data_IF_476975682585
#
_entry.id   IF_476975682585
#
_cell.length_a   1.000
_cell.length_b   1.000
_cell.length_c   1.000
_cell.angle_alpha   90.00
_cell.angle_beta   90.00
_cell.angle_gamma   90.00
#
_symmetry.space_group_name_H-M   'P 1'
#
loop_
_entity.id
_entity.type
_entity.pdbx_description
1 polymer ?
#
# COMPACT_ATOMS: atom_id res chain seq x y z
N UNK A 1 -21.32 -3.81 -2.29
CA UNK A 1 -21.83 -5.14 -3.36
C UNK A 1 -23.69 -4.69 -3.31
N UNK A 2 -23.93 -4.38 -4.91
CA UNK A 2 -25.25 -4.10 -5.05
C UNK A 2 -26.24 -5.45 -4.92
N UNK A 3 -27.18 -5.40 -4.13
CA UNK A 3 -29.04 -6.44 -4.24
C UNK A 3 -28.86 -7.32 -5.63
N UNK A 4 -28.80 -6.55 -6.56
CA UNK A 4 -28.93 -7.14 -7.77
C UNK A 4 -27.88 -7.56 -8.38
N UNK A 5 -26.66 -7.57 -8.03
CA UNK A 5 -25.55 -8.52 -7.78
C UNK A 5 -25.83 -10.07 -6.99
N UNK A 6 -26.61 -9.89 -6.15
CA UNK A 6 -26.94 -11.14 -5.61
C UNK A 6 -27.67 -11.93 -6.16
N UNK A 7 -28.74 -11.61 -6.51
CA UNK A 7 -29.50 -11.87 -7.10
C UNK A 7 -29.81 -12.96 -8.92
N UNK A 8 -28.86 -12.46 -9.15
CA UNK A 8 -28.56 -13.04 -10.37
C UNK A 8 -27.33 -14.44 -10.79
N UNK A 9 -26.15 -13.98 -9.19
CA UNK A 9 -25.44 -15.35 -9.07
C UNK A 9 -25.68 -16.29 -8.80
N UNK A 10 -25.48 -17.66 -9.89
CA UNK A 10 -25.84 -18.96 -8.65
C UNK A 10 -25.15 -19.12 -7.16
N UNK A 11 -25.33 -19.79 -6.59
CA UNK A 11 -25.38 -19.53 -4.59
C UNK A 11 -24.54 -20.46 -5.14
N UNK A 12 -23.71 -21.09 -5.76
CA UNK A 12 -22.59 -21.83 -6.05
C UNK A 12 -20.92 -20.94 -6.09
N UNK A 13 -21.17 -20.31 -7.07
CA UNK A 13 -20.45 -18.90 -7.84
C UNK A 13 -20.73 -18.08 -6.47
N UNK A 14 -21.42 -17.73 -5.09
CA UNK A 14 -21.44 -16.80 -4.40
C UNK A 14 -20.51 -17.25 -3.66
N UNK A 15 -20.13 -18.62 -3.10
CA UNK A 15 -19.65 -19.67 -2.39
C UNK A 15 -17.88 -18.92 -2.39
N UNK A 16 -18.19 -19.06 -3.75
CA UNK A 16 -16.39 -19.49 -4.25
C UNK A 16 -15.52 -18.08 -4.35
N UNK A 17 -16.38 -16.66 -4.04
CA UNK A 17 -15.87 -15.15 -3.52
C UNK A 17 -15.82 -15.68 -1.70
N UNK A 18 -16.96 -15.52 -1.34
CA UNK A 18 -17.08 -15.55 0.16
C UNK A 18 -15.83 -16.21 1.43
N UNK A 19 -15.21 -17.71 0.62
CA UNK A 19 -13.96 -17.97 1.10
C UNK A 19 -12.89 -17.55 1.19
N UNK A 20 -12.66 -16.11 -0.03
CA UNK A 20 -11.40 -15.48 0.12
C UNK A 20 -11.50 -14.40 0.57
N UNK A 21 -13.14 -14.34 0.59
CA UNK A 21 -13.22 -12.36 1.41
C UNK A 21 -13.10 -12.62 3.17
N UNK A 22 -13.71 -14.01 3.40
CA UNK A 22 -13.55 -14.49 4.60
C UNK A 22 -12.01 -15.07 5.40
N UNK A 23 -11.22 -15.14 4.52
CA UNK A 23 -9.70 -15.76 4.52
C UNK A 23 -9.32 -14.14 4.75
N UNK A 24 -9.24 -13.89 3.79
CA UNK A 24 -8.70 -12.05 4.15
C UNK A 24 -9.18 -11.56 5.38
N UNK A 25 -10.67 -11.32 5.49
CA UNK A 25 -11.09 -10.39 6.49
C UNK A 25 -10.33 -11.33 7.82
N UNK A 26 -10.62 -12.35 8.21
CA UNK A 26 -9.86 -13.19 9.11
C UNK A 26 -8.38 -12.89 9.65
N UNK A 27 -7.81 -12.80 8.59
CA UNK A 27 -5.98 -12.59 8.68
C UNK A 27 -5.90 -11.01 8.76
N UNK A 28 -6.40 -10.05 8.41
CA UNK A 28 -6.48 -8.77 8.53
C UNK A 28 -6.86 -8.73 10.26
N UNK A 29 -8.40 -9.11 10.41
CA UNK A 29 -8.64 -9.08 11.97
C UNK A 29 -7.99 -9.52 12.92
N UNK A 30 -7.71 -10.59 12.29
CA UNK A 30 -6.31 -11.09 13.38
C UNK A 30 -5.02 -10.25 14.16
N UNK A 31 -3.85 -9.88 12.62
CA UNK A 31 -3.05 -9.14 12.58
C UNK A 31 -3.20 -7.86 13.17
N UNK A 32 -4.54 -7.04 12.90
CA UNK A 32 -4.91 -6.09 13.61
C UNK A 32 -4.93 -6.14 15.22
N UNK A 33 -5.67 -6.84 15.17
CA UNK A 33 -6.15 -7.10 16.72
C UNK A 33 -4.85 -7.00 17.77
N UNK A 34 -3.71 -7.63 16.78
CA UNK A 34 -2.24 -8.22 17.61
C UNK A 34 -1.71 -6.61 18.08
N UNK A 35 -1.70 -5.61 16.48
CA UNK A 35 -0.98 -4.27 17.42
C UNK A 35 -2.10 -3.71 17.66
N UNK A 36 -3.60 -3.71 17.60
CA UNK A 36 -4.18 -2.77 19.05
C UNK A 36 -4.20 -3.34 19.70
N UNK A 37 -3.63 -4.73 20.47
CA UNK A 37 -3.62 -4.92 21.74
C UNK A 37 -2.14 -4.34 22.44
N UNK A 38 -1.19 -3.80 21.73
CA UNK A 38 0.01 -2.85 22.07
C UNK A 38 -0.55 -1.59 22.26
N UNK A 39 -1.73 -0.64 22.07
CA UNK A 39 -1.64 0.18 21.72
C UNK A 39 -2.54 0.39 23.92
N UNK A 40 -2.17 1.93 23.84
CA UNK A 40 -2.21 2.23 25.07
C UNK A 40 -3.15 3.72 25.14
N UNK A 41 -3.86 4.34 26.10
CA UNK A 41 -4.63 5.30 26.75
C UNK A 41 -3.42 6.20 26.51
N UNK A 42 -2.35 6.19 26.58
CA UNK A 42 -1.53 7.46 26.20
C UNK A 42 -0.78 7.27 24.77
N UNK A 43 -0.77 6.06 24.50
CA UNK A 43 -0.39 5.75 23.03
C UNK A 43 -1.47 4.91 22.25
N UNK A 44 -2.18 5.67 21.59
CA UNK A 44 -3.17 5.20 20.91
C UNK A 44 -2.98 4.25 19.57
N UNK A 45 -2.16 4.67 18.92
CA UNK A 45 -1.42 3.45 18.08
C UNK A 45 -0.42 2.73 18.26
N UNK A 46 -0.03 1.62 18.31
CA UNK A 46 0.88 0.72 18.32
C UNK A 46 2.31 1.14 18.11
N UNK A 47 3.13 1.07 19.04
CA UNK A 47 4.82 1.93 18.49
C UNK A 47 5.58 0.71 17.46
N UNK A 48 5.34 1.27 16.84
CA UNK A 48 6.35 0.20 15.51
C UNK A 48 8.12 0.68 15.62
N UNK A 49 8.68 -0.56 16.10
CA UNK A 49 9.98 -0.02 16.53
C UNK A 49 10.88 -0.34 15.28
N UNK A 50 10.53 -1.54 14.40
CA UNK A 50 11.39 -1.88 13.60
C UNK A 50 11.07 -2.04 12.17
N UNK A 51 12.07 -2.01 11.22
CA UNK A 51 11.50 -1.92 9.58
C UNK A 51 10.62 -3.61 9.35
N UNK A 52 10.74 -4.66 10.04
CA UNK A 52 10.38 -5.44 10.34
C UNK A 52 8.72 -5.62 11.29
N UNK A 53 8.84 -4.75 11.96
CA UNK A 53 7.20 -4.50 12.33
C UNK A 53 6.54 -3.87 11.87
N UNK A 54 7.08 -2.94 10.67
CA UNK A 54 6.40 -2.01 9.91
C UNK A 54 5.90 -2.49 8.94
N UNK A 55 7.13 -3.78 8.18
CA UNK A 55 6.73 -5.08 7.03
C UNK A 55 5.06 -5.67 7.43
N UNK A 56 5.40 -5.91 8.99
CA UNK A 56 4.53 -6.98 9.04
C UNK A 56 3.15 -6.05 9.31
N UNK A 57 3.00 -4.79 10.06
CA UNK A 57 1.64 -4.18 9.66
C UNK A 57 1.46 -3.97 8.64
N UNK A 58 2.10 -3.30 7.24
CA UNK A 58 1.53 -3.23 6.38
C UNK A 58 1.10 -4.46 5.55
N UNK A 59 1.41 -5.45 5.96
CA UNK A 59 1.08 -6.94 5.45
C UNK A 59 -0.44 -6.56 5.96
N UNK A 60 -0.93 -6.53 7.01
CA UNK A 60 -1.86 -6.76 7.78
C UNK A 60 -2.90 -5.98 7.24
N UNK A 61 -2.48 -4.85 6.87
CA UNK A 61 -3.69 -3.51 6.34
C UNK A 61 -3.45 -3.52 4.83
N UNK A 62 -2.76 -4.17 4.07
CA UNK A 62 -2.85 -3.74 2.89
C UNK A 62 -2.00 -5.37 2.04
N UNK A 63 -1.18 -5.67 2.69
CA UNK A 63 -0.75 -7.13 1.84
C UNK A 63 -1.61 -8.10 1.44
N UNK A 64 -2.50 -8.25 3.05
CA UNK A 64 -3.62 -9.50 2.82
C UNK A 64 -4.64 -8.72 1.41
N UNK A 65 -4.63 -7.94 1.66
CA UNK A 65 -6.03 -6.86 0.41
C UNK A 65 -5.04 -7.48 -0.61
N UNK A 66 -4.03 -7.50 -1.24
CA UNK A 66 -3.35 -8.14 -2.52
C UNK A 66 -3.51 -9.15 -2.37
N UNK A 67 -3.44 -10.29 -1.87
CA UNK A 67 -3.82 -11.52 -1.78
C UNK A 67 -5.21 -11.54 -1.96
N UNK A 68 -6.13 -11.65 -1.46
CA UNK A 68 -7.31 -11.47 -1.24
C UNK A 68 -7.79 -10.96 -2.53
N UNK A 69 -7.39 -9.98 -3.45
CA UNK A 69 -7.97 -9.82 -4.56
C UNK A 69 -7.17 -10.67 -5.90
N UNK A 70 -5.94 -10.82 -5.57
CA UNK A 70 -5.65 -11.97 -6.67
C UNK A 70 -6.27 -13.13 -6.47
N UNK A 71 -6.57 -13.80 -5.47
CA UNK A 71 -7.68 -14.86 -4.87
C UNK A 71 -9.13 -14.41 -6.04
N UNK A 72 -9.84 -13.33 -5.59
CA UNK A 72 -10.59 -12.86 -5.91
C UNK A 72 -10.79 -12.81 -7.73
N UNK A 73 -9.79 -12.05 -8.30
CA UNK A 73 -9.70 -12.57 -9.59
C UNK A 73 -8.96 -13.78 -10.14
N UNK A 74 -8.45 -15.00 -9.61
CA UNK A 74 -8.68 -16.05 -10.43
C UNK A 74 -9.69 -16.74 -10.16
N UNK A 75 -10.76 -16.69 -8.95
CA UNK A 75 -12.09 -17.39 -9.43
C UNK A 75 -13.14 -16.46 -10.08
N UNK A 76 -12.42 -15.80 -10.50
CA UNK A 76 -13.56 -14.78 -11.62
C UNK A 76 -13.72 -15.16 -12.60
N UNK A 77 -12.66 -16.37 -13.07
CA UNK A 77 -12.37 -16.78 -14.63
C UNK A 77 -11.56 -15.76 -15.62
N UNK A 78 -11.62 -14.56 -15.29
CA UNK A 78 -10.75 -13.44 -16.04
C UNK A 78 -9.13 -13.90 -15.32
N UNK A 79 -9.13 -14.26 -14.53
CA UNK A 79 -7.66 -14.73 -14.34
C UNK A 79 -7.06 -16.06 -14.23
N UNK A 80 -5.79 -16.34 -14.31
CA UNK A 80 -4.95 -18.09 -14.10
C UNK A 80 -5.53 -17.88 -12.58
N UNK A 81 -5.85 -19.30 -12.77
CA UNK A 81 -5.91 -20.25 -11.09
C UNK A 81 -4.84 -19.65 -10.40
N UNK A 82 -3.60 -20.05 -11.22
CA UNK A 82 -2.31 -20.05 -10.44
C UNK A 82 -2.36 -18.39 -9.62
N UNK A 83 -2.58 -17.19 -10.16
CA UNK A 83 -2.40 -16.03 -9.70
C UNK A 83 -2.53 -15.67 -8.54
N UNK A 84 -3.93 -16.59 -7.85
CA UNK A 84 -4.01 -16.37 -6.10
C UNK A 84 -2.82 -17.27 -5.64
N UNK A 85 -1.67 -17.92 -5.91
CA UNK A 85 -0.30 -18.20 -5.45
C UNK A 85 0.50 -17.87 -5.39
N UNK A 86 0.69 -15.94 -6.14
CA UNK A 86 1.52 -15.28 -6.16
C UNK A 86 1.46 -14.60 -5.53
N UNK A 87 1.50 -14.63 -3.80
CA UNK A 87 1.61 -14.28 -2.49
C UNK A 87 2.55 -13.31 -2.03
N UNK A 88 4.18 -13.46 -2.67
CA UNK A 88 4.78 -12.80 -2.64
C UNK A 88 4.76 -11.39 -3.33
N UNK A 89 4.17 -11.65 -4.65
CA UNK A 89 3.90 -10.07 -5.36
C UNK A 89 2.85 -9.30 -5.43
N UNK A 90 1.85 -9.90 -4.73
CA UNK A 90 0.78 -9.91 -4.79
C UNK A 90 0.49 -8.60 -2.91
N UNK A 91 1.29 -9.40 -1.93
CA UNK A 91 1.68 -8.91 -0.84
C UNK A 91 2.91 -7.49 -1.18
N UNK A 92 3.60 -7.38 -2.04
CA UNK A 92 4.44 -6.36 -2.35
C UNK A 92 3.52 -5.45 -2.86
N UNK A 93 2.90 -5.71 -3.61
CA UNK A 93 1.71 -4.19 -4.61
C UNK A 93 1.19 -3.54 -3.14
N UNK A 94 0.51 -4.77 -2.69
CA UNK A 94 0.26 -4.06 -1.10
C UNK A 94 1.11 -2.98 -0.18
N UNK A 95 2.14 -3.65 -0.03
CA UNK A 95 3.02 -3.32 0.44
C UNK A 95 3.52 -1.83 -0.51
N UNK A 96 3.19 -1.74 -1.52
CA UNK A 96 3.72 -0.53 -2.02
C UNK A 96 2.87 0.58 -1.89
N UNK A 97 1.84 0.09 -1.94
CA UNK A 97 0.90 1.39 -1.64
C UNK A 97 0.29 1.80 -0.61
N UNK A 98 0.27 0.91 0.80
CA UNK A 98 0.53 1.33 2.14
C UNK A 98 1.81 1.85 2.37
N UNK A 99 3.25 1.84 2.29
CA UNK A 99 4.15 2.25 2.41
C UNK A 99 3.81 4.07 2.03
N UNK A 100 3.60 4.30 0.69
CA UNK A 100 3.28 5.33 0.21
C UNK A 100 2.35 6.71 0.97
N UNK A 101 1.26 5.15 0.92
CA UNK A 101 -0.03 6.53 1.87
C UNK A 101 0.75 7.04 3.19
N UNK A 102 1.23 5.96 4.23
CA UNK A 102 2.42 6.58 5.32
C UNK A 102 3.21 7.49 5.05
N UNK A 103 3.87 7.53 3.70
CA UNK A 103 4.87 8.38 4.15
C UNK A 103 4.26 9.66 3.79
N UNK A 104 3.57 9.55 2.61
CA UNK A 104 2.94 11.16 2.17
C UNK A 104 1.98 11.64 3.26
N UNK A 105 1.23 10.76 4.14
CA UNK A 105 0.38 11.64 5.25
C UNK A 105 0.97 11.62 6.71
N UNK A 106 2.13 11.73 7.00
CA UNK A 106 2.99 11.99 7.93
C UNK A 106 2.72 13.38 8.95
N UNK A 107 2.41 14.22 8.02
CA UNK A 107 1.80 15.51 8.58
C UNK A 107 0.53 15.15 9.28
N UNK A 108 -0.19 14.63 8.95
CA UNK A 108 -1.70 14.67 9.27
C UNK A 108 -1.85 13.32 10.19
N UNK A 109 -0.95 11.99 9.93
CA UNK A 109 -0.89 10.93 10.94
C UNK A 109 -0.43 11.57 12.24
N UNK A 110 0.75 12.13 12.26
CA UNK A 110 1.07 12.75 13.43
C UNK A 110 0.33 13.84 14.07
N UNK A 111 -0.34 15.03 13.38
CA UNK A 111 -1.57 15.81 14.16
C UNK A 111 -2.81 15.22 14.63
N UNK A 112 -2.99 14.10 14.36
CA UNK A 112 -3.83 13.50 15.12
C UNK A 112 -3.65 12.33 15.75
N UNK A 113 -2.07 12.44 16.49
CA UNK A 113 -1.18 11.56 17.48
C UNK A 113 -1.28 10.33 17.07
N UNK A 114 -1.11 10.00 15.76
CA UNK A 114 -0.78 9.03 15.09
C UNK A 114 0.64 8.15 14.39
N UNK A 115 1.08 7.88 14.84
CA UNK A 115 2.60 7.40 14.41
C UNK A 115 3.03 6.05 13.58
N UNK A 116 3.00 5.67 12.18
CA UNK A 116 3.06 4.83 11.72
C UNK A 116 4.64 4.30 11.30
N UNK A 117 5.84 5.50 11.17
CA UNK A 117 6.89 5.53 10.89
C UNK A 117 7.45 4.85 12.57
N UNK A 118 8.85 3.73 11.50
CA UNK A 118 9.46 2.89 12.60
C UNK A 118 10.46 3.84 13.66
N UNK A 119 10.03 3.60 14.39
CA UNK A 119 11.04 3.90 15.74
C UNK A 119 12.81 4.04 15.49
N UNK A 120 12.97 3.39 14.75
CA UNK A 120 14.82 2.80 14.04
C UNK A 120 15.17 3.75 13.18
N UNK A 121 13.95 4.03 11.86
CA UNK A 121 14.68 5.29 11.58
C UNK A 121 14.96 6.58 11.75
N UNK A 122 13.25 6.77 12.57
CA UNK A 122 13.40 8.40 13.07
C UNK A 122 14.18 9.08 14.38
N UNK A 123 14.87 7.57 15.16
CA UNK A 123 15.74 7.95 16.10
C UNK A 123 17.01 7.72 15.35
N UNK A 124 17.26 7.09 14.54
CA UNK A 124 18.83 7.05 13.91
C UNK A 124 18.79 8.61 13.30
N UNK A 125 18.11 9.21 12.84
CA UNK A 125 18.03 10.69 12.57
C UNK A 125 18.13 11.96 13.44
N UNK A 126 18.13 10.76 14.87
CA UNK A 126 18.50 12.09 15.97
C UNK A 126 16.84 12.49 17.34
N UNK A 127 16.10 12.19 16.23
CA UNK A 127 14.66 12.56 16.66
C UNK A 127 14.11 11.94 18.04
N UNK A 128 13.49 12.24 18.93
CA UNK A 128 12.70 11.54 20.08
C UNK A 128 11.61 10.83 20.13
N UNK A 129 10.53 11.68 19.28
CA UNK A 129 9.36 11.50 18.66
C UNK A 129 8.98 11.81 16.99
N UNK A 130 7.78 11.33 16.56
CA UNK A 130 7.76 11.74 15.37
C UNK A 130 7.20 13.20 15.35
N UNK A 131 6.58 14.18 16.63
CA UNK A 131 6.38 15.09 16.79
C UNK A 131 7.68 16.09 15.87
N UNK A 132 8.80 15.93 16.62
CA UNK A 132 10.09 16.46 17.09
C UNK A 132 10.56 16.71 15.25
N UNK A 133 9.90 15.81 14.08
CA UNK A 133 9.67 15.75 12.71
C UNK A 133 9.30 16.92 12.37
N UNK A 134 8.46 17.18 12.75
CA UNK A 134 7.86 18.21 12.28
C UNK A 134 8.31 20.01 12.65
N UNK A 135 9.35 19.95 13.21
CA UNK A 135 10.13 21.26 13.40
C UNK A 135 10.79 21.90 12.38
N UNK A 136 10.41 22.67 12.26
CA UNK A 136 11.02 23.52 10.99
C UNK A 136 12.70 23.85 10.72
N UNK A 137 13.25 23.97 12.20
CA UNK A 137 14.43 23.46 12.40
C UNK A 137 15.48 22.42 12.15
N UNK A 138 14.54 21.20 11.79
CA UNK A 138 15.51 20.34 11.37
C UNK A 138 14.61 19.76 10.43
N UNK A 139 14.02 20.20 9.36
CA UNK A 139 13.55 20.26 8.25
C UNK A 139 14.52 19.00 7.84
N UNK A 140 15.78 19.36 7.45
CA UNK A 140 17.07 18.17 6.72
C UNK A 140 17.00 16.99 6.95
N UNK A 141 17.15 17.03 8.70
CA UNK A 141 17.39 15.54 9.08
C UNK A 141 15.74 14.84 8.69
N UNK A 142 14.97 15.21 9.08
CA UNK A 142 13.43 15.05 8.70
C UNK A 142 13.22 14.55 7.48
N UNK A 143 14.08 15.16 6.51
CA UNK A 143 13.93 14.68 5.35
C UNK A 143 15.06 13.70 4.42
N UNK A 144 15.84 13.15 5.68
CA UNK A 144 16.73 12.37 5.31
C UNK A 144 16.07 11.31 5.97
N UNK A 145 15.30 11.27 6.77
CA UNK A 145 14.41 9.86 7.28
C UNK A 145 13.57 9.53 6.62
N UNK A 146 12.67 10.52 5.73
CA UNK A 146 11.54 10.32 4.92
C UNK A 146 12.29 9.53 3.52
N UNK A 147 13.79 10.18 3.51
CA UNK A 147 14.17 9.42 2.13
C UNK A 147 14.37 7.68 2.27
N UNK A 148 14.84 7.58 3.56
CA UNK A 148 14.73 6.07 3.87
C UNK A 148 13.11 5.47 4.37
N UNK A 149 12.68 6.22 4.14
CA UNK A 149 11.25 5.36 4.13
C UNK A 149 10.57 4.90 2.59
N UNK A 150 11.33 6.36 1.59
CA UNK A 150 10.99 6.29 0.12
C UNK A 150 11.52 5.33 -0.05
N UNK A 151 13.09 5.22 0.09
CA UNK A 151 13.87 3.31 -0.23
C UNK A 151 13.16 2.32 0.26
N UNK A 152 12.53 2.23 1.11
CA UNK A 152 11.99 1.30 1.64
C UNK A 152 10.77 0.64 1.11
N UNK A 153 9.56 1.45 0.90
CA UNK A 153 8.62 1.76 -0.17
C UNK A 153 9.17 1.03 -1.86
N UNK A 154 9.73 1.76 -2.42
CA UNK A 154 10.60 1.83 -3.70
C UNK A 154 11.25 0.13 -3.36
N UNK A 155 11.81 -0.60 -2.89
CA UNK A 155 11.89 -2.15 -3.01
C UNK A 155 10.80 -2.80 -3.10
N UNK A 156 9.89 -2.43 -3.12
CA UNK A 156 8.30 -3.34 -3.55
C UNK A 156 8.13 -2.86 -4.84
N UNK A 157 8.83 -1.88 -5.94
CA UNK A 157 8.16 -1.58 -7.05
C UNK A 157 8.70 -2.68 -8.10
N UNK A 158 9.67 -3.14 -7.84
CA UNK A 158 10.23 -4.42 -9.05
C UNK A 158 9.13 -5.74 -9.05
N UNK A 159 8.57 -5.85 -7.77
CA UNK A 159 7.72 -6.72 -7.76
C UNK A 159 6.18 -6.96 -7.91
N UNK A 160 5.75 -5.30 -7.54
CA UNK A 160 4.26 -4.83 -8.07
C UNK A 160 4.56 -4.86 -9.40
N UNK A 161 5.73 -4.50 -10.23
CA UNK A 161 5.42 -4.56 -11.33
C UNK A 161 5.91 -5.88 -12.37
N UNK A 162 6.42 -6.65 -11.75
CA UNK A 162 6.03 -8.27 -11.65
C UNK A 162 4.87 -8.78 -11.93
N UNK A 163 4.03 -8.22 -10.87
CA UNK A 163 2.39 -8.52 -10.59
C UNK A 163 1.80 -8.25 -11.79
N UNK A 164 2.10 -7.06 -12.06
CA UNK A 164 1.42 -6.29 -13.30
C UNK A 164 1.66 -7.49 -14.33
N UNK A 165 2.80 -7.58 -14.79
CA UNK A 165 2.98 -8.66 -15.99
C UNK A 165 1.87 -9.89 -15.37
N UNK A 166 1.59 -10.45 -14.64
CA UNK A 166 1.11 -11.92 -14.47
C UNK A 166 -0.28 -11.48 -15.36
N UNK A 167 -1.11 -10.21 -14.97
CA UNK A 167 -2.63 -9.79 -15.48
C UNK A 167 -2.74 -10.24 -16.92
N UNK A 168 -3.69 -11.22 -17.32
CA UNK A 168 -4.44 -11.22 -18.20
C UNK A 168 -4.81 -10.36 -18.92
N UNK A 169 -6.30 -10.07 -18.05
CA UNK A 169 -7.38 -9.27 -18.28
C UNK A 169 -7.05 -7.77 -18.24
N UNK A 170 -7.35 -6.73 -19.06
CA UNK A 170 -7.33 -5.32 -19.45
C UNK A 170 -7.49 -4.95 -18.24
N UNK A 171 -8.78 -5.38 -18.10
CA UNK A 171 -10.02 -4.40 -16.77
C UNK A 171 -9.63 -4.71 -15.56
N UNK A 172 -8.76 -5.98 -14.95
CA UNK A 172 -7.65 -6.39 -13.91
C UNK A 172 -6.71 -5.53 -14.40
N UNK A 173 -5.68 -5.84 -15.11
CA UNK A 173 -4.90 -5.20 -15.14
C UNK A 173 -5.24 -3.73 -14.98
N UNK A 174 -5.72 -2.61 -15.47
CA UNK A 174 -5.88 -1.43 -15.25
C UNK A 174 -6.21 -0.91 -14.36
N UNK A 175 -7.14 -2.05 -13.43
CA UNK A 175 -7.81 -1.62 -12.11
C UNK A 175 -5.87 -1.63 -10.57
N UNK A 176 -4.86 -2.29 -11.09
CA UNK A 176 -4.16 -2.75 -10.23
C UNK A 176 -2.80 -1.87 -10.29
N UNK A 177 -3.33 -1.18 -11.94
CA UNK A 177 -1.58 -0.77 -12.55
C UNK A 177 -2.26 0.65 -11.87
N UNK A 178 -3.20 1.37 -12.32
CA UNK A 178 -3.44 2.78 -11.86
C UNK A 178 -3.14 2.96 -10.64
N UNK A 179 -3.44 2.78 -9.39
CA UNK A 179 -3.07 2.33 -8.01
C UNK A 179 -1.28 2.41 -7.74
N UNK A 180 -1.15 1.45 -8.81
CA UNK A 180 0.63 1.08 -8.64
C UNK A 180 1.37 2.53 -9.37
N UNK A 181 0.73 2.77 -10.67
CA UNK A 181 1.45 3.99 -10.67
C UNK A 181 1.13 5.30 -10.57
N UNK A 182 0.14 5.68 -9.34
CA UNK A 182 -0.31 6.63 -8.53
C UNK A 182 0.69 6.67 -7.40
N UNK A 183 1.27 5.49 -6.69
CA UNK A 183 2.29 5.25 -5.81
C UNK A 183 3.20 5.76 -6.29
N UNK A 184 3.89 4.99 -6.99
CA UNK A 184 5.13 5.28 -7.65
C UNK A 184 5.44 6.86 -7.78
N UNK A 185 4.24 7.31 -8.64
CA UNK A 185 4.95 8.99 -8.66
C UNK A 185 4.42 9.63 -7.29
N UNK A 186 3.31 9.43 -6.45
CA UNK A 186 3.35 10.05 -5.36
C UNK A 186 5.04 9.57 -4.63
N UNK A 187 5.76 8.42 -4.72
CA UNK A 187 7.27 8.45 -4.11
C UNK A 187 8.21 9.26 -4.46
N UNK A 188 8.07 9.45 -5.96
CA UNK A 188 8.95 11.07 -6.37
C UNK A 188 8.50 12.32 -5.91
N UNK A 189 7.38 12.79 -5.88
CA UNK A 189 6.82 13.82 -5.08
C UNK A 189 7.09 14.14 -3.71
N UNK A 190 7.11 13.09 -3.09
CA UNK A 190 7.23 13.56 -1.66
C UNK A 190 8.88 13.40 -1.41
N UNK A 191 9.95 12.38 -2.34
CA UNK A 191 11.35 12.66 -2.09
C UNK A 191 11.88 14.11 -2.30
N UNK A 192 12.53 13.86 -0.62
CA UNK A 192 13.60 15.33 -0.58
C UNK A 192 12.19 16.32 -0.70
N UNK A 193 11.07 16.49 -0.43
CA UNK A 193 10.45 17.43 -0.48
C UNK A 193 9.55 17.91 0.59
N UNK A 194 9.99 19.02 0.98
CA UNK A 194 9.94 19.63 2.46
C UNK A 194 7.78 19.88 2.79
N UNK A 195 7.32 19.77 1.52
CA UNK A 195 6.17 19.72 1.58
C UNK A 195 5.63 18.81 2.72
N UNK A 196 5.92 17.69 2.38
CA UNK A 196 5.62 16.71 2.87
C UNK A 196 4.78 16.79 4.31
N UNK A 197 5.90 17.32 5.28
CA UNK A 197 6.02 17.54 6.64
C UNK A 197 5.13 18.69 6.65
N UNK A 198 4.52 19.83 5.63
CA UNK A 198 3.60 20.64 5.78
C UNK A 198 2.19 20.54 6.45
N UNK A 199 2.36 18.97 4.89
CA UNK A 199 0.61 18.79 4.72
C UNK A 199 1.11 18.18 3.52
N UNK A 200 -0.50 17.26 3.04
CA UNK A 200 -0.04 16.03 2.09
C UNK A 200 0.09 16.73 0.77
N UNK A 201 1.36 16.46 0.35
CA UNK A 201 1.35 16.04 -1.17
C UNK A 201 0.99 15.23 -1.98
N UNK A 202 -0.34 16.03 -2.83
CA UNK A 202 -1.20 15.36 -3.93
C UNK A 202 -0.90 15.48 -5.18
N UNK A 203 -0.33 14.47 -5.92
CA UNK A 203 -0.35 14.59 -7.20
C UNK A 203 -1.33 15.08 -8.01
N UNK A 204 -1.44 16.14 -9.37
CA UNK A 204 -2.59 16.80 -9.97
C UNK A 204 -3.07 15.40 -10.46
N UNK A 205 -4.16 15.54 -10.64
CA UNK A 205 -5.19 14.54 -11.46
C UNK A 205 -4.69 14.84 -12.85
N UNK A 206 -4.69 16.01 -13.49
CA UNK A 206 -3.83 15.94 -14.64
C UNK A 206 -2.55 14.80 -15.04
N UNK A 207 -1.71 14.98 -14.38
CA UNK A 207 -0.57 14.16 -13.93
C UNK A 207 -0.85 12.52 -13.96
N UNK A 208 -1.77 12.46 -12.85
CA UNK A 208 -2.13 11.03 -13.08
C UNK A 208 -2.88 10.64 -14.20
N UNK A 209 -3.32 11.27 -14.77
CA UNK A 209 -4.11 10.66 -15.89
C UNK A 209 -2.95 10.36 -17.24
N UNK A 210 -2.05 11.71 -17.15
CA UNK A 210 -0.91 11.35 -18.26
C UNK A 210 0.07 9.93 -17.98
N UNK A 211 0.17 9.86 -16.00
CA UNK A 211 1.30 8.94 -16.33
C UNK A 211 0.63 7.22 -16.63
N UNK A 212 -1.19 7.84 -16.05
CA UNK A 212 -1.99 6.37 -16.14
C UNK A 212 -1.63 6.28 -17.98
N UNK A 213 -2.09 7.29 -18.78
CA UNK A 213 -2.28 6.83 -20.31
C UNK A 213 -0.74 6.36 -20.88
N UNK A 214 0.29 7.23 -20.70
CA UNK A 214 1.48 6.73 -21.70
C UNK A 214 2.27 5.91 -21.16
N UNK A 215 1.91 4.96 -19.72
CA UNK A 215 2.91 3.86 -19.01
C UNK A 215 1.99 2.91 -19.58
N UNK A 216 0.64 2.79 -19.38
CA UNK A 216 -0.74 1.74 -19.33
C UNK A 216 -0.34 1.39 -21.18
N UNK A 217 0.41 2.35 -22.27
CA UNK A 217 0.33 1.94 -23.33
C UNK A 217 1.48 1.18 -23.63
N UNK A 218 2.31 1.89 -23.29
CA UNK A 218 3.67 1.23 -22.85
C UNK A 218 3.61 -0.10 -22.59
N UNK A 219 3.36 -0.30 -21.35
CA UNK A 219 3.23 -2.03 -20.37
C UNK A 219 2.38 -2.74 -21.52
N UNK A 220 1.11 -2.03 -22.18
CA UNK A 220 0.25 -2.79 -22.81
C UNK A 220 1.52 -3.56 -24.22
N UNK A 221 1.87 -2.61 -24.73
CA UNK A 221 2.74 -3.08 -25.78
C UNK A 221 3.81 -3.56 -25.46
N UNK A 222 4.46 -4.04 -24.40
CA UNK A 222 5.51 -5.28 -23.97
C UNK A 222 4.62 -6.45 -23.55
N UNK A 223 2.86 -6.67 -23.66
CA UNK A 223 2.70 -7.85 -23.81
C UNK A 223 2.04 -8.63 -24.91
N UNK A 224 1.90 -7.23 -25.79
CA UNK A 224 1.42 -7.70 -27.55
C UNK A 224 2.36 -8.30 -28.38
N UNK A 225 3.66 -8.36 -28.01
CA UNK A 225 4.51 -8.53 -28.56
C UNK A 225 5.26 -10.43 -28.42
#
# INVERSE_FOLDING_TARGET
>A
MSQAFLNDTPAADIHRYQVVIEDCCRKMGAGMADFAALSTPEKPVAEINTIADFDLYCHYVAGIVGEGLSGLFSRSGKEREWLAQQLTLSNSMGMLLQKTNILRDIKEDVDQGRGFWPRAIWRKHGFNSMKEMLDPNRETEALFAASEMTLDALRHCTDALDYLTLLKCQTVFNFVAIPAVMAMATLDACYMNPKILKGNVKIRKGQAVQVGEVRLEKLSSLFNG
#
